data_IF_912163732179
#
_entry.id   IF_912163732179
#
_cell.length_a   1.000
_cell.length_b   1.000
_cell.length_c   1.000
_cell.angle_alpha   90.00
_cell.angle_beta   90.00
_cell.angle_gamma   90.00
#
_symmetry.space_group_name_H-M   'P 1'
#
loop_
_entity.id
_entity.type
_entity.pdbx_description
1 polymer ?
#
# COMPACT_ATOMS: atom_id res chain seq x y z
N UNK A 1 -40.94 8.68 -26.87
CA UNK A 1 -41.00 7.96 -26.78
C UNK A 1 -39.40 8.21 -25.45
N UNK A 2 -39.75 8.46 -24.18
CA UNK A 2 -40.36 8.05 -22.69
C UNK A 2 -40.47 7.01 -22.73
N UNK A 3 -39.18 6.41 -21.54
CA UNK A 3 -39.55 5.62 -20.29
C UNK A 3 -38.72 4.72 -20.54
N UNK A 4 -37.89 4.53 -19.84
CA UNK A 4 -37.26 3.75 -18.71
C UNK A 4 -35.77 3.95 -17.94
N UNK A 5 -35.85 5.33 -17.42
CA UNK A 5 -34.87 5.64 -15.85
C UNK A 5 -35.52 6.32 -14.70
N UNK A 6 -36.21 5.20 -14.46
CA UNK A 6 -36.35 5.24 -13.24
C UNK A 6 -35.98 4.50 -12.25
N UNK A 7 -35.29 4.50 -10.63
CA UNK A 7 -35.16 3.38 -9.64
C UNK A 7 -33.83 2.59 -10.31
N UNK A 8 -32.40 2.97 -9.79
CA UNK A 8 -31.53 2.82 -8.73
C UNK A 8 -31.84 4.05 -7.82
N UNK A 9 -32.75 4.18 -6.89
CA UNK A 9 -32.62 4.92 -5.69
C UNK A 9 -31.96 4.88 -4.55
N UNK A 10 -31.15 5.87 -4.21
CA UNK A 10 -30.15 6.16 -3.21
C UNK A 10 -30.13 5.40 -2.46
N UNK A 11 -31.08 4.27 -1.89
CA UNK A 11 -31.43 3.77 -0.38
C UNK A 11 -30.21 2.81 -0.26
N UNK A 12 -30.22 2.26 -1.27
CA UNK A 12 -29.34 0.82 -1.51
C UNK A 12 -27.88 0.87 -0.36
N UNK A 13 -27.16 2.43 -0.97
CA UNK A 13 -26.34 2.47 0.09
C UNK A 13 -26.28 3.48 1.24
N UNK A 14 -27.09 3.55 1.36
CA UNK A 14 -27.69 4.70 2.87
C UNK A 14 -27.69 3.04 3.83
N UNK A 15 -28.19 1.88 3.43
CA UNK A 15 -28.57 1.00 4.28
C UNK A 15 -27.35 0.07 4.62
N UNK A 16 -26.13 0.20 4.43
CA UNK A 16 -25.07 -0.75 4.29
C UNK A 16 -24.44 0.37 5.53
N UNK A 17 -24.59 1.75 5.06
CA UNK A 17 -23.37 2.54 6.07
C UNK A 17 -24.39 3.02 7.13
N UNK A 18 -26.03 2.48 7.72
CA UNK A 18 -26.41 2.70 9.07
C UNK A 18 -25.77 1.32 10.22
N UNK A 19 -25.80 0.18 9.27
CA UNK A 19 -25.17 -0.68 10.03
C UNK A 19 -23.45 -0.91 10.73
N UNK A 20 -22.98 0.14 10.27
CA UNK A 20 -21.31 0.00 10.98
C UNK A 20 -21.04 1.33 11.54
N UNK A 21 -22.14 2.26 11.96
CA UNK A 21 -22.05 3.19 13.14
C UNK A 21 -21.42 4.31 12.85
N UNK A 22 -21.09 4.76 11.32
CA UNK A 22 -20.19 5.45 11.37
C UNK A 22 -21.02 6.69 10.49
N UNK A 23 -20.66 8.33 11.41
CA UNK A 23 -21.45 8.97 10.36
C UNK A 23 -21.66 9.41 8.98
N UNK A 24 -22.80 9.64 8.51
CA UNK A 24 -23.00 10.02 6.69
C UNK A 24 -22.25 11.55 6.09
N UNK A 25 -21.12 11.15 5.66
CA UNK A 25 -20.91 12.79 4.94
C UNK A 25 -21.90 12.88 3.79
N UNK A 26 -22.19 14.34 4.15
CA UNK A 26 -22.68 15.47 2.61
C UNK A 26 -22.12 14.40 1.65
N UNK A 27 -23.21 14.13 0.72
CA UNK A 27 -23.14 13.81 -0.85
C UNK A 27 -23.29 14.86 -1.86
N UNK A 28 -22.31 15.30 -2.23
CA UNK A 28 -22.42 16.54 -3.12
C UNK A 28 -22.63 15.85 -4.60
N UNK A 29 -23.59 15.83 -5.51
CA UNK A 29 -24.08 15.35 -6.55
C UNK A 29 -23.10 15.74 -7.05
N UNK A 30 -22.42 14.46 -7.66
CA UNK A 30 -21.36 14.14 -8.68
C UNK A 30 -21.89 14.47 -10.07
N UNK A 31 -22.98 14.38 -10.50
CA UNK A 31 -23.38 14.51 -11.94
C UNK A 31 -23.06 16.27 -12.56
N UNK A 32 -23.10 16.95 -11.67
CA UNK A 32 -23.45 18.40 -12.09
C UNK A 32 -21.52 18.69 -12.24
N UNK A 33 -21.06 18.08 -10.99
CA UNK A 33 -19.54 18.84 -11.37
C UNK A 33 -19.01 18.36 -12.38
N UNK A 34 -19.52 16.95 -12.98
CA UNK A 34 -18.31 16.66 -14.06
C UNK A 34 -18.86 17.37 -15.64
N UNK A 35 -20.30 18.14 -15.58
CA UNK A 35 -20.18 18.92 -16.68
C UNK A 35 -19.55 19.92 -17.01
N UNK A 36 -18.90 20.61 -15.72
CA UNK A 36 -18.27 21.61 -15.80
C UNK A 36 -16.87 21.34 -16.13
N UNK A 37 -16.49 20.59 -16.22
CA UNK A 37 -14.67 20.06 -16.38
C UNK A 37 -14.60 19.23 -18.42
N UNK A 38 -15.79 19.54 -18.55
CA UNK A 38 -15.84 18.89 -20.13
C UNK A 38 -15.19 17.34 -20.13
N UNK A 39 -15.04 16.36 -18.81
CA UNK A 39 -14.61 15.07 -19.31
C UNK A 39 -15.42 14.24 -20.05
N UNK A 40 -14.49 13.50 -21.27
CA UNK A 40 -14.92 12.52 -22.22
C UNK A 40 -15.99 11.67 -21.25
N UNK A 41 -17.07 11.14 -21.73
CA UNK A 41 -17.71 10.42 -21.52
C UNK A 41 -17.27 9.11 -20.85
N UNK A 42 -16.57 8.49 -21.96
CA UNK A 42 -15.94 7.27 -21.37
C UNK A 42 -15.32 7.26 -19.99
N UNK A 43 -14.95 8.26 -19.21
CA UNK A 43 -14.31 8.60 -18.04
C UNK A 43 -15.21 8.41 -16.71
N UNK A 44 -16.76 8.62 -16.87
CA UNK A 44 -17.76 8.82 -15.76
C UNK A 44 -17.95 7.35 -15.45
N UNK A 45 -17.79 5.90 -16.68
CA UNK A 45 -18.27 4.88 -15.68
C UNK A 45 -16.95 4.28 -15.00
N UNK A 46 -15.81 4.72 -15.41
CA UNK A 46 -14.50 3.84 -15.28
C UNK A 46 -13.80 3.70 -13.62
N UNK A 47 -14.39 5.59 -13.23
CA UNK A 47 -13.79 5.67 -12.35
C UNK A 47 -14.83 5.18 -11.19
N UNK A 48 -14.26 4.54 -9.73
CA UNK A 48 -14.40 4.37 -8.61
C UNK A 48 -15.16 5.38 -8.06
N UNK A 49 -16.59 5.69 -7.31
CA UNK A 49 -16.97 6.75 -6.82
C UNK A 49 -16.23 7.08 -5.90
N UNK A 50 -14.92 6.78 -5.34
CA UNK A 50 -13.95 6.96 -4.49
C UNK A 50 -12.93 7.93 -4.78
N UNK A 51 -12.70 7.79 -6.37
CA UNK A 51 -11.85 8.47 -6.59
C UNK A 51 -11.95 9.99 -6.91
N UNK A 52 -13.27 10.48 -7.00
CA UNK A 52 -14.03 11.81 -7.08
C UNK A 52 -13.60 12.39 -5.87
N UNK A 53 -13.40 11.59 -4.37
CA UNK A 53 -13.39 12.17 -3.34
C UNK A 53 -12.02 12.97 -3.34
N UNK A 54 -10.81 12.71 -3.86
CA UNK A 54 -9.42 12.85 -4.01
C UNK A 54 -9.40 13.88 -4.82
N UNK A 55 -10.25 14.85 -5.75
CA UNK A 55 -9.94 15.71 -6.33
C UNK A 55 -11.21 16.93 -6.05
N UNK A 56 -11.76 16.45 -5.14
CA UNK A 56 -12.39 17.49 -4.39
C UNK A 56 -11.66 18.19 -3.22
N UNK A 57 -10.27 17.95 -2.69
CA UNK A 57 -9.57 18.17 -1.45
C UNK A 57 -8.82 19.72 -1.72
N UNK A 58 -8.42 19.55 -2.92
CA UNK A 58 -7.17 20.38 -3.31
C UNK A 58 -7.07 21.36 -4.59
N UNK A 59 -8.38 22.28 -5.05
CA UNK A 59 -7.95 23.05 -6.16
C UNK A 59 -6.81 23.48 -7.27
N UNK A 60 -5.84 23.57 -6.01
CA UNK A 60 -4.41 23.76 -6.34
C UNK A 60 -3.44 23.21 -6.56
N UNK A 61 -3.71 21.68 -7.20
CA UNK A 61 -2.54 20.88 -7.73
C UNK A 61 -2.24 21.49 -9.34
N UNK A 62 -1.70 22.35 -9.33
CA UNK A 62 -1.26 23.17 -10.80
C UNK A 62 -0.41 22.20 -11.47
N UNK A 63 -0.94 21.24 -11.90
CA UNK A 63 -0.75 20.72 -13.69
C UNK A 63 -0.70 19.27 -13.23
N UNK A 64 -2.15 19.22 -14.43
CA UNK A 64 -2.45 18.27 -15.10
C UNK A 64 -1.61 16.67 -15.14
N UNK A 65 -0.59 17.09 -15.21
CA UNK A 65 0.52 15.78 -15.45
C UNK A 65 0.06 15.22 -14.19
N UNK A 66 0.20 15.94 -12.91
CA UNK A 66 0.54 15.44 -11.50
C UNK A 66 -0.47 14.01 -11.57
N UNK A 67 -1.84 15.01 -11.80
CA UNK A 67 -3.04 14.19 -12.05
C UNK A 67 -3.29 13.06 -12.34
N UNK A 68 -2.81 13.08 -13.93
CA UNK A 68 -2.94 11.90 -14.97
C UNK A 68 -2.17 10.60 -14.27
N UNK A 69 -0.58 11.13 -13.88
CA UNK A 69 0.00 10.28 -13.03
C UNK A 69 -0.19 9.40 -11.54
N UNK A 70 -0.84 10.25 -11.15
CA UNK A 70 -1.43 9.72 -9.80
C UNK A 70 -2.82 8.89 -10.36
N UNK A 71 -3.84 9.10 -11.09
CA UNK A 71 -4.71 7.90 -11.75
C UNK A 71 -4.47 6.99 -12.62
N UNK A 72 -2.90 7.43 -13.27
CA UNK A 72 -2.52 6.24 -14.22
C UNK A 72 -1.82 4.76 -12.75
N UNK A 73 -1.41 5.52 -11.82
CA UNK A 73 -0.50 4.85 -11.13
C UNK A 73 -2.06 3.97 -10.55
N UNK A 74 -3.39 4.87 -10.05
CA UNK A 74 -4.23 4.33 -9.50
C UNK A 74 -5.00 3.36 -9.78
N UNK A 75 -4.99 3.34 -11.38
CA UNK A 75 -5.58 2.15 -12.48
C UNK A 75 -4.76 1.29 -12.34
N UNK A 76 -3.53 1.33 -12.36
CA UNK A 76 -2.49 0.22 -12.28
C UNK A 76 -2.31 -0.68 -10.80
N UNK A 77 -2.50 -0.01 -9.45
CA UNK A 77 -2.85 -0.75 -8.24
C UNK A 77 -4.24 -1.52 -8.11
N UNK A 78 -4.76 -0.65 -8.92
CA UNK A 78 -6.57 -1.74 -8.45
C UNK A 78 -6.74 -2.37 -9.67
N UNK A 79 -5.54 -2.80 -10.77
CA UNK A 79 -5.56 -3.83 -12.02
C UNK A 79 -4.80 -4.92 -11.14
N UNK A 80 -5.29 -5.46 -10.46
CA UNK A 80 -4.05 -6.87 -9.87
C UNK A 80 -4.69 -8.18 -10.74
N UNK A 81 -4.02 -8.39 -11.90
CA UNK A 81 -3.82 -9.55 -12.67
C UNK A 81 -3.16 -10.62 -11.98
N UNK A 82 -3.95 -11.59 -11.17
CA UNK A 82 -3.34 -12.79 -10.37
C UNK A 82 -1.84 -13.33 -11.21
N UNK A 83 -0.91 -13.34 -10.59
CA UNK A 83 0.08 -13.92 -10.35
C UNK A 83 0.99 -13.20 -10.69
N UNK A 84 1.25 -11.53 -10.85
CA UNK A 84 2.55 -10.72 -11.31
C UNK A 84 2.91 -9.96 -9.73
N UNK A 85 4.37 -10.32 -9.93
CA UNK A 85 5.08 -9.81 -8.89
C UNK A 85 5.17 -8.24 -8.86
N UNK A 86 4.30 -7.31 -7.47
CA UNK A 86 4.52 -6.08 -7.72
C UNK A 86 6.20 -5.41 -8.07
N UNK A 87 6.14 -4.58 -9.62
CA UNK A 87 7.36 -3.72 -9.18
C UNK A 87 8.03 -2.30 -8.29
N UNK A 88 8.82 -1.98 -8.44
CA UNK A 88 9.43 -0.58 -7.19
C UNK A 88 8.18 0.33 -7.67
N UNK A 89 8.02 0.62 -8.59
CA UNK A 89 6.99 1.88 -8.36
C UNK A 89 5.70 1.72 -7.80
N UNK A 90 5.27 0.45 -8.10
CA UNK A 90 3.49 -0.09 -7.42
C UNK A 90 3.93 0.19 -6.10
N UNK A 91 5.14 -0.57 -5.34
CA UNK A 91 5.45 -0.27 -3.88
C UNK A 91 5.90 0.84 -3.41
N UNK A 92 6.58 1.97 -4.20
CA UNK A 92 6.57 2.67 -3.94
C UNK A 92 5.94 4.15 -3.83
N UNK A 93 5.01 3.46 -5.01
CA UNK A 93 3.54 4.53 -4.96
C UNK A 93 2.55 4.69 -3.76
N UNK A 94 2.10 3.07 -3.05
CA UNK A 94 1.41 2.68 -2.15
C UNK A 94 2.41 3.37 -0.68
N UNK A 95 3.54 3.45 -0.78
CA UNK A 95 4.20 4.05 1.04
C UNK A 95 4.32 5.29 0.97
N UNK A 96 4.53 5.88 -0.52
CA UNK A 96 5.05 7.60 -0.85
C UNK A 96 3.73 8.10 -0.28
N UNK A 97 2.67 7.56 -0.97
CA UNK A 97 1.13 9.04 -1.06
C UNK A 97 0.45 7.63 0.71
N UNK A 98 0.84 7.38 1.06
CA UNK A 98 0.34 7.23 2.31
C UNK A 98 0.18 8.13 3.44
N UNK A 99 -0.23 8.78 3.99
CA UNK A 99 0.05 9.70 4.91
C UNK A 99 0.78 9.21 5.98
N UNK A 100 0.42 7.84 6.45
CA UNK A 100 0.91 6.99 7.51
C UNK A 100 2.05 6.89 7.42
N UNK A 101 2.70 6.28 6.40
CA UNK A 101 3.98 5.67 6.18
C UNK A 101 5.16 6.41 5.22
N UNK A 102 4.42 7.29 4.69
CA UNK A 102 5.32 8.46 4.59
C UNK A 102 6.27 9.22 4.89
N UNK A 103 5.96 9.83 6.01
CA UNK A 103 7.02 10.29 7.54
C UNK A 103 8.09 9.49 7.04
N UNK A 104 8.35 8.19 7.19
CA UNK A 104 8.68 7.03 7.82
C UNK A 104 9.27 6.36 6.52
N UNK A 105 9.15 6.19 5.57
CA UNK A 105 9.24 5.86 4.27
C UNK A 105 10.18 6.62 3.61
N UNK A 106 11.56 5.61 3.24
CA UNK A 106 12.83 6.54 2.73
C UNK A 106 13.08 5.99 0.94
N UNK A 107 12.03 5.11 0.71
CA UNK A 107 12.59 4.67 -0.72
C UNK A 107 12.35 2.74 -0.54
N UNK A 108 12.53 2.57 -2.49
CA UNK A 108 13.09 0.97 -2.74
C UNK A 108 14.18 0.92 -3.17
N UNK A 109 15.54 0.17 -2.54
CA UNK A 109 16.80 -0.13 -2.93
C UNK A 109 16.67 -1.35 -3.70
N UNK A 110 17.73 -1.40 -4.55
CA UNK A 110 18.20 -3.06 -4.41
C UNK A 110 19.41 -3.41 -3.43
N UNK A 111 19.70 -4.71 -3.53
CA UNK A 111 20.39 -5.45 -2.29
C UNK A 111 21.89 -5.04 -2.31
N UNK A 112 22.38 -4.22 -2.78
CA UNK A 112 23.76 -3.59 -3.15
C UNK A 112 23.39 -2.06 -2.83
N UNK A 113 23.00 -1.43 -2.91
CA UNK A 113 21.93 0.28 -2.73
C UNK A 113 21.24 0.46 -1.69
N UNK A 114 21.42 -0.18 -0.44
CA UNK A 114 20.62 -0.30 0.52
C UNK A 114 21.23 1.19 1.31
N UNK A 115 20.78 2.36 1.67
CA UNK A 115 21.37 3.56 2.71
C UNK A 115 21.66 2.93 3.87
N UNK A 116 22.38 3.99 4.63
CA UNK A 116 22.33 3.15 6.29
C UNK A 116 21.24 4.22 6.86
N UNK A 117 20.58 3.84 7.53
CA UNK A 117 19.68 4.29 8.03
C UNK A 117 19.47 4.72 9.56
N UNK A 118 20.83 4.77 10.32
CA UNK A 118 21.34 5.05 11.61
C UNK A 118 20.90 7.03 11.64
N UNK A 119 21.28 7.08 10.13
CA UNK A 119 20.88 9.09 10.56
C UNK A 119 19.46 9.01 10.62
N UNK A 120 18.52 7.98 10.80
CA UNK A 120 17.20 8.52 11.10
C UNK A 120 16.81 8.18 11.97
N UNK A 121 15.74 8.30 13.50
CA UNK A 121 15.32 7.91 14.68
C UNK A 121 14.36 6.67 13.87
N UNK A 122 13.63 6.97 13.16
CA UNK A 122 13.04 6.07 12.50
C UNK A 122 12.62 6.50 11.12
N UNK A 123 12.53 4.93 10.69
CA UNK A 123 12.62 4.80 8.82
C UNK A 123 12.67 3.22 8.22
N UNK A 124 11.62 3.45 7.68
CA UNK A 124 11.38 2.54 6.57
C UNK A 124 11.73 2.31 5.14
N UNK A 125 12.22 0.96 4.23
CA UNK A 125 12.24 0.73 3.18
C UNK A 125 12.38 -0.83 2.97
N UNK A 126 11.79 -0.43 1.31
CA UNK A 126 11.96 -2.02 0.96
C UNK A 126 12.94 -2.21 -0.07
N UNK A 127 13.34 -3.59 0.35
CA UNK A 127 14.50 -3.78 -0.45
C UNK A 127 14.06 -4.71 -1.50
N UNK A 128 14.68 -5.09 -2.91
CA UNK A 128 14.68 -6.12 -3.16
C UNK A 128 15.88 -6.92 -3.45
N UNK A 129 16.31 -8.20 -2.90
CA UNK A 129 17.17 -8.74 -2.84
C UNK A 129 18.16 -9.61 -3.97
N UNK A 130 17.75 -8.84 -5.48
CA UNK A 130 18.61 -8.62 -6.74
C UNK A 130 19.42 -7.41 -6.62
N UNK A 131 20.50 -7.59 -7.12
CA UNK A 131 21.14 -6.71 -7.55
C UNK A 131 21.09 -5.45 -8.67
N UNK A 132 20.88 -3.98 -8.34
CA UNK A 132 20.43 -3.06 -9.13
C UNK A 132 20.49 -2.93 -10.78
N UNK A 133 21.51 -4.03 -11.38
CA UNK A 133 21.69 -4.64 -12.32
C UNK A 133 20.68 -5.59 -13.05
N UNK A 134 20.02 -6.54 -12.06
CA UNK A 134 19.09 -7.48 -12.56
C UNK A 134 17.81 -7.07 -11.93
N UNK A 135 16.96 -8.15 -12.80
CA UNK A 135 15.80 -7.66 -12.79
C UNK A 135 14.75 -7.44 -11.70
N UNK A 136 15.52 -8.42 -10.22
CA UNK A 136 14.71 -8.28 -9.45
C UNK A 136 14.17 -9.90 -8.77
N UNK A 137 14.25 -10.18 -7.65
CA UNK A 137 13.82 -11.50 -7.61
C UNK A 137 12.93 -11.76 -6.19
N UNK A 138 12.49 -10.95 -5.09
CA UNK A 138 12.17 -10.82 -3.94
C UNK A 138 12.27 -9.49 -3.27
N UNK A 139 10.98 -9.36 -2.87
CA UNK A 139 11.09 -8.05 -1.93
C UNK A 139 10.86 -8.34 0.18
N UNK A 140 11.49 -7.84 0.15
CA UNK A 140 11.88 -7.74 1.94
C UNK A 140 11.37 -5.95 2.44
N UNK A 141 11.40 -6.55 4.06
CA UNK A 141 10.68 -4.96 4.40
C UNK A 141 11.99 -5.02 5.65
N UNK A 142 12.83 -3.01 5.58
CA UNK A 142 13.53 -3.16 7.10
C UNK A 142 13.04 -2.06 7.64
N UNK A 143 12.81 -1.82 8.68
CA UNK A 143 11.59 -1.22 9.67
C UNK A 143 13.10 -0.76 10.62
N UNK A 144 13.51 0.57 10.72
CA UNK A 144 14.37 0.88 12.02
C UNK A 144 13.84 2.04 12.87
N UNK A 145 13.80 1.39 13.75
CA UNK A 145 13.75 2.51 15.00
C UNK A 145 14.42 2.81 16.27
N UNK A 146 14.33 3.73 16.93
CA UNK A 146 15.29 3.90 18.38
C UNK A 146 16.45 2.75 18.29
N UNK A 147 17.63 2.92 17.55
CA UNK A 147 18.38 1.85 17.06
C UNK A 147 18.63 0.44 16.74
N UNK A 148 17.39 0.23 16.67
CA UNK A 148 16.85 -1.26 16.22
C UNK A 148 16.57 -1.56 14.89
N UNK A 149 16.95 -2.78 14.16
CA UNK A 149 16.92 -2.70 12.75
C UNK A 149 15.89 -4.13 12.76
N UNK A 150 14.79 -3.92 12.13
CA UNK A 150 14.14 -5.11 12.04
C UNK A 150 14.21 -5.59 10.48
N UNK A 151 14.60 -7.05 10.64
CA UNK A 151 13.77 -7.48 8.99
C UNK A 151 12.74 -8.17 8.72
N UNK A 152 12.42 -8.31 8.12
CA UNK A 152 10.67 -8.77 7.67
C UNK A 152 11.24 -9.89 6.09
N UNK A 153 10.70 -10.85 6.45
CA UNK A 153 10.77 -11.71 4.92
C UNK A 153 9.73 -12.35 5.22
N UNK A 154 8.10 -12.31 4.22
CA UNK A 154 7.55 -12.88 4.33
C UNK A 154 7.35 -14.52 4.27
N UNK A 155 8.02 -14.84 3.64
CA UNK A 155 8.97 -16.50 3.76
C UNK A 155 9.55 -16.89 4.63
N UNK A 156 9.75 -16.20 5.91
CA UNK A 156 10.33 -16.41 6.90
C UNK A 156 11.96 -17.03 6.48
N UNK A 157 12.51 -16.61 5.45
CA UNK A 157 13.70 -16.92 5.28
C UNK A 157 15.13 -16.29 5.97
N UNK A 158 15.83 -16.90 6.41
CA UNK A 158 17.33 -16.57 7.11
C UNK A 158 17.94 -15.38 6.69
N UNK A 159 18.29 -14.22 6.78
CA UNK A 159 19.09 -13.66 5.84
C UNK A 159 20.29 -14.39 5.10
N UNK A 160 20.87 -15.67 5.41
CA UNK A 160 21.78 -16.32 4.89
C UNK A 160 21.55 -17.08 3.85
N UNK A 161 20.01 -16.96 3.30
CA UNK A 161 19.54 -17.49 2.45
C UNK A 161 18.98 -16.74 0.97
N UNK A 162 19.64 -15.74 1.03
CA UNK A 162 18.83 -14.49 0.38
C UNK A 162 19.93 -13.57 -0.28
N UNK A 163 21.12 -13.30 -0.19
CA UNK A 163 21.83 -12.09 -0.81
C UNK A 163 23.00 -12.01 0.51
N UNK A 164 24.28 -12.13 -0.25
CA UNK A 164 25.14 -11.68 0.18
C UNK A 164 25.51 -10.12 0.77
N UNK A 165 24.76 -9.54 0.28
CA UNK A 165 24.72 -8.15 0.42
C UNK A 165 23.95 -7.26 1.30
N UNK A 166 23.18 -8.58 1.77
CA UNK A 166 21.95 -8.50 3.15
C UNK A 166 22.27 -8.53 4.10
N UNK A 167 23.20 -9.54 3.92
CA UNK A 167 23.92 -10.18 5.40
C UNK A 167 25.06 -9.05 5.56
N UNK A 168 25.84 -8.41 4.79
CA UNK A 168 27.10 -7.97 4.86
C UNK A 168 26.02 -6.32 5.69
N UNK A 169 25.55 -5.83 5.25
CA UNK A 169 24.31 -4.90 5.67
C UNK A 169 23.70 -5.44 7.17
N UNK A 170 23.08 -6.06 7.19
CA UNK A 170 22.75 -6.63 8.61
C UNK A 170 23.42 -6.27 9.66
N UNK A 171 24.86 -6.70 9.41
CA UNK A 171 26.28 -6.76 10.61
C UNK A 171 26.57 -5.38 10.45
N UNK A 172 26.51 -4.37 10.06
CA UNK A 172 26.27 -2.92 10.18
C UNK A 172 25.78 -2.38 11.53
N UNK A 173 24.57 -2.82 11.95
CA UNK A 173 23.40 -2.94 13.00
C UNK A 173 23.66 -4.05 14.37
N UNK A 174 24.49 -3.31 15.38
CA UNK A 174 24.25 -4.29 17.07
C UNK A 174 23.12 -4.92 17.47
N UNK A 175 22.00 -4.16 16.71
CA UNK A 175 20.50 -4.89 17.20
C UNK A 175 19.90 -4.99 15.67
N UNK A 176 19.77 -6.28 15.42
CA UNK A 176 18.84 -6.86 14.24
C UNK A 176 17.78 -7.82 14.75
N UNK A 177 16.90 -7.33 14.92
CA UNK A 177 15.65 -8.47 14.96
C UNK A 177 14.71 -8.99 13.40
N UNK A 178 15.36 -10.63 13.72
CA UNK A 178 14.68 -11.15 12.23
C UNK A 178 13.36 -11.83 12.90
N UNK A 179 12.37 -11.66 11.55
CA UNK A 179 11.34 -12.57 11.73
C UNK A 179 11.34 -13.51 10.86
N UNK A 180 11.41 -14.77 11.69
CA UNK A 180 11.67 -15.92 10.42
C UNK A 180 10.25 -17.05 10.82
N UNK A 181 9.16 -16.49 10.54
CA UNK A 181 7.80 -17.00 10.49
C UNK A 181 7.90 -16.83 9.24
N UNK A 182 7.47 -18.23 8.68
CA UNK A 182 6.95 -17.89 7.41
C UNK A 182 5.23 -17.60 7.08
N UNK A 183 5.33 -17.14 6.75
CA UNK A 183 3.26 -16.22 6.80
C UNK A 183 3.03 -16.17 5.80
N UNK A 184 3.49 -16.61 4.40
CA UNK A 184 3.11 -16.03 2.81
C UNK A 184 3.40 -17.95 2.33
N UNK A 185 2.26 -18.42 0.97
CA UNK A 185 2.18 -19.35 0.83
C UNK A 185 4.06 -19.43 -0.36
N UNK A 186 4.69 -20.63 -0.64
CA UNK A 186 5.59 -20.62 -1.20
C UNK A 186 5.24 -20.71 -2.76
N UNK A 187 6.07 -19.83 -3.16
CA UNK A 187 5.89 -19.27 -4.79
C UNK A 187 4.89 -18.36 -4.87
N UNK A 188 4.26 -17.93 -4.06
CA UNK A 188 3.42 -16.65 -4.66
C UNK A 188 4.15 -15.44 -4.18
N UNK A 189 3.33 -14.62 -5.35
CA UNK A 189 4.32 -13.26 -6.06
C UNK A 189 4.00 -12.05 -4.56
N UNK A 190 3.48 -12.34 -3.94
CA UNK A 190 2.86 -11.50 -2.68
C UNK A 190 3.56 -10.93 -1.75
N UNK A 191 4.72 -10.64 -1.86
CA UNK A 191 5.72 -10.86 -0.72
C UNK A 191 5.64 -9.21 -0.75
N UNK A 192 6.40 -8.23 -2.29
CA UNK A 192 5.33 -7.02 -2.08
C UNK A 192 4.55 -5.89 -0.99
N UNK A 193 3.09 -6.96 -1.48
CA UNK A 193 2.24 -6.87 -0.34
C UNK A 193 2.38 -6.60 0.73
N UNK A 194 3.02 -8.05 1.13
CA UNK A 194 3.42 -8.08 3.09
C UNK A 194 3.89 -7.07 3.37
N UNK A 195 5.08 -6.11 2.82
CA UNK A 195 5.94 -5.52 2.80
C UNK A 195 5.52 -4.23 3.13
N UNK A 196 4.36 -3.88 1.93
CA UNK A 196 3.22 -2.88 2.50
C UNK A 196 2.75 -2.51 3.59
N UNK A 197 1.59 -3.86 4.00
CA UNK A 197 1.58 -4.03 4.93
C UNK A 197 2.03 -4.55 6.70
N UNK A 198 3.05 -4.71 6.18
CA UNK A 198 4.27 -4.78 7.29
C UNK A 198 4.49 -3.38 7.99
N UNK A 199 4.90 -2.73 6.83
CA UNK A 199 5.80 -0.96 7.36
C UNK A 199 4.28 -0.39 7.40
N UNK A 200 3.07 -0.43 6.38
CA UNK A 200 2.16 0.15 7.48
C UNK A 200 1.68 0.02 8.69
N UNK A 201 1.50 -0.72 9.46
CA UNK A 201 1.39 -1.61 10.91
C UNK A 201 2.06 -1.08 11.47
N UNK A 202 3.39 -1.03 11.13
CA UNK A 202 4.59 -0.67 12.33
C UNK A 202 4.56 1.12 12.27
N UNK A 203 4.10 1.37 10.68
CA UNK A 203 3.79 3.22 11.36
C UNK A 203 2.65 3.58 11.59
N UNK A 204 1.84 2.49 12.32
CA UNK A 204 0.57 2.55 13.17
C UNK A 204 1.12 2.37 14.50
N UNK A 205 1.84 1.89 14.84
CA UNK A 205 2.18 1.98 16.32
C UNK A 205 2.32 0.27 16.47
N UNK A 206 1.56 -0.85 15.82
CA UNK A 206 1.66 -1.98 16.04
C UNK A 206 3.06 -2.77 16.57
N UNK A 207 3.56 -3.69 17.01
CA UNK A 207 4.66 -4.60 17.47
C UNK A 207 5.32 -5.08 16.26
N UNK A 208 5.84 -5.59 15.98
CA UNK A 208 6.35 -7.21 14.55
C UNK A 208 5.32 -8.27 15.27
N UNK A 209 5.54 -8.34 16.81
CA UNK A 209 5.04 -9.64 17.23
C UNK A 209 3.67 -9.75 17.02
N UNK A 210 2.71 -8.48 17.55
CA UNK A 210 0.96 -8.27 17.14
C UNK A 210 0.83 -8.77 16.06
N UNK A 211 1.67 -7.74 14.90
CA UNK A 211 1.56 -7.88 13.41
C UNK A 211 1.87 -9.41 12.98
N UNK A 212 2.58 -10.18 13.58
CA UNK A 212 2.96 -11.97 13.37
C UNK A 212 1.45 -12.79 13.85
N UNK A 213 1.58 -12.42 14.76
CA UNK A 213 -0.02 -13.17 15.59
C UNK A 213 -1.29 -12.89 14.90
N UNK A 214 -1.67 -11.27 14.50
CA UNK A 214 -2.94 -11.10 14.08
C UNK A 214 -2.03 -12.02 12.61
N UNK A 215 -1.67 -11.89 11.60
CA UNK A 215 -1.54 -12.83 10.56
C UNK A 215 -1.66 -14.45 10.33
N UNK A 216 -1.48 -14.78 12.07
CA UNK A 216 -1.02 -16.41 12.36
C UNK A 216 -2.56 -17.02 12.35
N UNK A 217 -3.34 -15.60 12.99
CA UNK A 217 -4.86 -16.22 13.64
C UNK A 217 -5.70 -16.51 12.24
N UNK A 218 -5.39 -16.10 11.27
CA UNK A 218 -5.98 -15.85 9.65
C UNK A 218 -5.53 -16.93 9.12
N UNK A 219 -6.11 -18.46 9.26
CA UNK A 219 -6.08 -19.63 8.47
C UNK A 219 -4.91 -19.89 7.86
N UNK A 220 -4.55 -20.92 7.06
CA UNK A 220 -3.36 -20.88 6.34
C UNK A 220 -3.26 -19.99 5.86
N UNK A 221 -2.06 -20.46 5.05
CA UNK A 221 -1.04 -19.32 3.98
C UNK A 221 -1.72 -18.37 3.35
N UNK A 222 -2.55 -19.45 2.67
CA UNK A 222 -3.00 -18.89 1.29
C UNK A 222 -3.87 -17.88 1.40
N UNK A 223 -4.80 -17.95 2.67
CA UNK A 223 -6.09 -17.25 3.51
C UNK A 223 -5.12 -16.06 3.75
N UNK A 224 -3.77 -16.19 4.24
CA UNK A 224 -3.32 -14.89 4.49
C UNK A 224 -2.75 -13.97 3.38
N UNK A 225 -2.20 -14.68 2.04
CA UNK A 225 -1.95 -14.18 1.18
C UNK A 225 -3.06 -13.36 0.61
N UNK A 226 -4.19 -13.93 0.49
CA UNK A 226 -5.75 -13.54 -0.36
C UNK A 226 -5.89 -12.01 1.39
N UNK A 227 -5.90 -12.22 2.06
CA UNK A 227 -6.32 -11.31 3.03
C UNK A 227 -5.30 -10.39 3.11
N UNK A 228 -3.81 -10.42 2.77
CA UNK A 228 -2.90 -9.20 2.41
C UNK A 228 -3.08 -8.46 1.81
N UNK A 229 -3.17 -9.41 0.24
CA UNK A 229 -3.49 -8.44 -1.19
C UNK A 229 -4.86 -7.71 -0.97
N UNK A 230 -6.31 -8.39 -0.56
CA UNK A 230 -7.36 -7.86 -0.06
C UNK A 230 -7.71 -6.54 0.68
N UNK A 231 -6.91 -6.50 1.98
CA UNK A 231 -6.34 -5.23 3.01
C UNK A 231 -5.86 -4.46 1.80
N UNK A 232 -4.70 -4.56 0.95
CA UNK A 232 -4.21 -3.14 0.42
C UNK A 232 -5.26 -2.47 -0.52
N UNK A 233 -5.68 -3.52 -1.02
CA UNK A 233 -7.07 -3.12 -2.84
C UNK A 233 -7.90 -2.70 -1.87
N UNK A 234 -8.77 -2.94 -0.57
CA UNK A 234 -9.27 -2.25 -0.27
C UNK A 234 -9.64 -1.18 0.95
N UNK A 235 -8.10 -0.67 0.96
CA UNK A 235 -6.95 0.30 2.13
C UNK A 235 -6.53 1.35 0.94
N UNK A 236 -6.14 1.03 0.02
CA UNK A 236 -5.12 1.94 -1.12
C UNK A 236 -5.94 3.82 -1.23
N UNK A 237 -7.05 3.88 -0.50
CA UNK A 237 -8.07 5.40 -0.72
C UNK A 237 -8.11 5.27 0.57
N UNK A 238 -7.73 4.75 1.95
CA UNK A 238 -8.37 5.14 2.90
C UNK A 238 -6.84 6.33 3.38
N UNK A 239 -5.38 6.12 3.15
CA UNK A 239 -4.51 6.53 3.78
C UNK A 239 -3.80 7.88 2.35
N UNK A 240 -4.35 8.16 0.89
CA UNK A 240 -4.20 9.11 0.40
C UNK A 240 -4.95 10.31 1.07
N UNK A 241 -5.77 10.36 1.47
CA UNK A 241 -6.33 11.55 2.67
C UNK A 241 -5.44 12.27 3.21
N UNK A 242 -4.77 13.47 2.75
CA UNK A 242 -4.11 13.95 4.10
C UNK A 242 -5.04 13.74 5.26
N UNK A 243 -4.50 13.60 6.51
CA UNK A 243 -5.03 13.36 8.12
C UNK A 243 -5.60 15.34 7.99
N UNK A 244 -6.66 15.25 8.43
CA UNK A 244 -7.32 16.31 9.18
C UNK A 244 -6.64 16.43 10.42
N UNK A 245 -5.29 17.19 10.54
CA UNK A 245 -5.18 18.05 11.55
C UNK A 245 -5.88 18.98 11.91
N UNK A 246 -6.87 19.27 12.70
CA UNK A 246 -7.46 20.20 13.39
C UNK A 246 -6.58 20.73 14.82
#
# INVERSE_FOLDING_TARGET
>A
MDKAWRSVTPLTIHSCFKKSGFPTPYLVDVHDTLMEWNAEPSLWDALPVQVFRCLFIRPDLCSQRKMTTILRNLDTLVSSRLGVSMSSIEVSSYLCFCSVTRPVFKGVYAADCIPDLRKYDRAAIVVNTDVSTGPGVHWLAFFYENGKLEFFDSFGRSPHDLSPHIIEYLKKYPNVDILSTPLQTPCSSVCGPYCIFYILKRSLGYSKMNIQNHLLTIGNNLDRDHYVDEYLRNNVMIYIAPGNNG
#
